data_IF_250031169000
#
_entry.id   IF_250031169000
#
_cell.length_a   1.000
_cell.length_b   1.000
_cell.length_c   1.000
_cell.angle_alpha   90.00
_cell.angle_beta   90.00
_cell.angle_gamma   90.00
#
_symmetry.space_group_name_H-M   'P 1'
#
loop_
_entity.id
_entity.type
_entity.pdbx_description
1 polymer ?
#
# COMPACT_ATOMS: atom_id res chain seq x y z
N UNK A 1 0.00 21.56 35.79
CA UNK A 1 -0.52 20.30 34.53
C UNK A 1 -1.09 21.41 33.72
N UNK A 2 -1.07 21.11 32.37
CA UNK A 2 -1.89 22.32 31.46
C UNK A 2 -3.45 21.47 31.87
N UNK A 3 -4.24 22.90 31.44
CA UNK A 3 -6.03 22.75 31.67
C UNK A 3 -6.48 22.41 32.94
N UNK A 4 -5.75 22.47 34.04
CA UNK A 4 -6.06 22.02 35.66
C UNK A 4 -6.67 20.71 35.42
N UNK A 5 -6.14 20.02 34.51
CA UNK A 5 -6.61 18.87 34.33
C UNK A 5 -6.42 17.89 35.93
N UNK A 6 -7.15 16.70 36.33
CA UNK A 6 -7.33 15.75 37.22
C UNK A 6 -6.25 15.40 37.16
N UNK A 7 -5.46 14.68 38.43
CA UNK A 7 -4.54 13.29 38.56
C UNK A 7 -5.48 11.93 38.11
N UNK A 8 -4.98 10.91 37.04
CA UNK A 8 -6.07 10.08 37.47
C UNK A 8 -4.99 8.73 38.26
N UNK A 9 -6.06 8.25 38.42
CA UNK A 9 -5.65 6.58 39.65
C UNK A 9 -6.27 5.71 38.97
N UNK A 10 -6.04 4.71 39.12
CA UNK A 10 -6.00 2.95 38.37
C UNK A 10 -7.97 2.66 38.26
N UNK A 11 -7.96 3.20 39.11
CA UNK A 11 -9.85 2.82 39.08
C UNK A 11 -10.90 3.86 38.07
N UNK A 12 -10.21 4.70 37.73
CA UNK A 12 -10.73 5.87 36.33
C UNK A 12 -10.56 4.82 35.12
N UNK A 13 -10.15 3.98 34.89
CA UNK A 13 -9.61 3.52 33.66
C UNK A 13 -11.24 3.40 32.70
N UNK A 14 -12.49 3.16 32.94
CA UNK A 14 -13.93 3.26 32.64
C UNK A 14 -13.99 4.54 32.01
N UNK A 15 -13.89 5.51 33.13
CA UNK A 15 -13.97 6.86 32.74
C UNK A 15 -13.15 7.43 31.83
N UNK A 16 -12.15 7.04 31.20
CA UNK A 16 -11.09 7.66 30.41
C UNK A 16 -10.58 6.29 29.65
N UNK A 17 -11.76 5.55 29.15
CA UNK A 17 -11.50 4.63 28.39
C UNK A 17 -11.42 5.00 26.92
N UNK A 18 -12.06 5.62 26.50
CA UNK A 18 -12.35 6.13 24.92
C UNK A 18 -11.35 7.30 24.78
N UNK A 19 -10.38 8.14 26.03
CA UNK A 19 -9.44 8.76 25.72
C UNK A 19 -8.34 7.59 25.28
N UNK A 20 -7.81 6.52 25.84
CA UNK A 20 -7.22 5.73 26.45
C UNK A 20 -7.09 5.07 25.01
N UNK A 21 -7.93 4.42 24.71
CA UNK A 21 -8.08 4.17 23.27
C UNK A 21 -7.87 4.86 22.09
N UNK A 22 -8.15 6.03 22.11
CA UNK A 22 -7.68 7.26 21.22
C UNK A 22 -5.95 7.07 21.28
N UNK A 23 -5.59 7.56 22.16
CA UNK A 23 -4.41 7.35 22.87
C UNK A 23 -3.03 6.67 22.36
N UNK A 24 -3.96 5.11 22.32
CA UNK A 24 -3.26 3.61 21.80
C UNK A 24 -3.71 3.71 20.29
N UNK A 25 -4.56 4.34 19.80
CA UNK A 25 -4.79 4.35 17.93
C UNK A 25 -3.67 5.77 17.21
N UNK A 26 -3.56 6.86 18.08
CA UNK A 26 -3.20 7.61 17.34
C UNK A 26 -1.50 7.54 17.61
N UNK A 27 -1.12 7.36 19.28
CA UNK A 27 0.15 7.47 19.35
C UNK A 27 1.13 6.08 19.47
N UNK A 28 0.42 4.83 19.03
CA UNK A 28 1.31 3.61 19.15
C UNK A 28 0.33 2.83 18.09
N UNK A 29 -0.43 3.06 17.06
CA UNK A 29 -0.97 2.33 16.06
C UNK A 29 -1.65 0.71 16.37
N UNK A 30 -2.30 1.18 17.69
CA UNK A 30 -2.23 0.21 18.22
C UNK A 30 -3.94 -0.22 18.69
N UNK A 31 -5.00 -1.24 18.30
CA UNK A 31 -6.16 -1.30 18.88
C UNK A 31 -6.58 -1.90 20.14
N UNK A 32 -7.06 -1.11 20.64
CA UNK A 32 -7.45 -1.66 22.22
C UNK A 32 -8.59 -3.53 22.16
N UNK A 33 -8.71 -3.37 21.31
CA UNK A 33 -9.64 -4.67 21.17
C UNK A 33 -8.81 -6.16 20.54
N UNK A 34 -7.86 -5.66 20.27
CA UNK A 34 -6.06 -6.53 19.45
C UNK A 34 -5.59 -7.15 20.99
N UNK A 35 -5.66 -6.16 22.23
CA UNK A 35 -5.37 -5.92 23.10
C UNK A 35 -5.37 -7.58 24.06
N UNK A 36 -4.96 -8.13 25.07
CA UNK A 36 -5.32 -8.81 26.14
C UNK A 36 -5.95 -7.80 26.96
N UNK A 37 -6.69 -8.18 28.25
CA UNK A 37 -6.85 -7.72 29.18
C UNK A 37 -5.61 -7.07 30.46
N UNK A 38 -4.57 -8.14 30.36
CA UNK A 38 -3.58 -7.48 31.01
C UNK A 38 -2.90 -6.71 30.42
N UNK A 39 -2.33 -6.86 28.65
CA UNK A 39 -1.75 -5.90 28.16
C UNK A 39 -2.46 -4.34 28.28
N UNK A 40 -3.58 -4.28 28.26
CA UNK A 40 -4.56 -3.51 28.66
C UNK A 40 -4.37 -2.58 29.91
N UNK A 41 -4.45 -3.40 30.84
CA UNK A 41 -3.66 -2.58 32.09
C UNK A 41 -2.68 -2.00 32.58
N UNK A 42 -1.71 -2.89 31.68
CA UNK A 42 -0.13 -2.69 31.83
C UNK A 42 -0.21 -1.44 30.85
N UNK A 43 -0.55 -1.31 29.89
CA UNK A 43 -0.57 0.28 28.93
C UNK A 43 -1.44 1.01 29.72
N UNK A 44 -2.40 1.28 30.03
CA UNK A 44 -2.98 2.11 31.01
C UNK A 44 -1.98 2.72 32.53
N UNK A 45 -1.28 1.40 32.84
CA UNK A 45 -0.58 2.20 33.84
C UNK A 45 0.47 2.94 33.55
N UNK A 46 1.24 2.87 32.21
CA UNK A 46 1.81 3.55 31.53
C UNK A 46 1.31 4.92 31.30
N UNK A 47 0.23 4.80 30.47
CA UNK A 47 -0.57 5.91 29.89
C UNK A 47 -1.11 6.98 31.36
N UNK A 48 -1.04 6.20 32.60
CA UNK A 48 -1.48 6.88 33.89
C UNK A 48 0.12 8.17 33.92
N UNK A 49 1.22 7.49 34.13
CA UNK A 49 2.47 7.46 34.40
C UNK A 49 2.98 8.70 33.60
N UNK A 50 2.24 9.01 32.54
CA UNK A 50 2.61 9.80 31.82
C UNK A 50 1.99 11.05 31.77
N UNK A 51 0.52 11.01 31.91
CA UNK A 51 -0.83 11.66 32.26
C UNK A 51 -0.25 12.29 33.79
N UNK A 52 0.14 11.50 34.27
CA UNK A 52 0.18 12.39 35.75
C UNK A 52 1.52 13.23 35.87
N UNK A 53 2.85 12.86 35.11
CA UNK A 53 3.31 13.57 34.44
C UNK A 53 3.73 14.82 33.85
N UNK A 54 2.53 15.11 33.37
CA UNK A 54 1.97 16.03 32.45
C UNK A 54 2.67 16.12 30.72
N UNK A 55 3.32 14.63 30.55
CA UNK A 55 4.18 14.66 29.45
C UNK A 55 3.27 14.33 28.13
N UNK A 56 2.16 14.20 28.36
CA UNK A 56 1.11 14.64 27.05
C UNK A 56 1.24 15.51 26.51
N UNK A 57 0.86 15.77 24.99
CA UNK A 57 0.94 16.78 24.20
C UNK A 57 -0.94 18.19 25.24
N UNK A 58 -1.05 19.26 25.04
CA UNK A 58 -1.71 19.91 25.38
C UNK A 58 -3.45 19.18 25.59
N UNK A 59 -3.48 19.31 24.14
CA UNK A 59 -5.14 18.61 23.50
C UNK A 59 -5.28 16.93 23.89
N UNK A 60 -4.30 16.22 24.63
CA UNK A 60 -5.22 15.48 26.13
C UNK A 60 -5.57 15.85 27.04
N UNK A 61 -5.58 16.94 27.27
CA UNK A 61 -5.40 17.30 28.95
C UNK A 61 -7.40 18.32 28.70
N UNK A 62 -7.79 18.99 27.59
CA UNK A 62 -8.72 19.08 26.91
C UNK A 62 -9.78 18.35 27.43
N UNK A 63 -11.10 18.93 28.19
CA UNK A 63 -12.07 18.24 28.70
C UNK A 63 -13.21 18.25 27.51
N UNK A 64 -12.94 19.20 26.77
CA UNK A 64 -13.71 18.51 25.32
C UNK A 64 -13.02 17.20 24.36
N UNK A 65 -11.83 17.48 24.35
CA UNK A 65 -11.31 16.37 23.21
C UNK A 65 -11.71 14.95 24.27
N UNK A 66 -11.42 14.67 25.56
CA UNK A 66 -11.88 13.73 26.48
C UNK A 66 -13.61 13.68 25.68
N UNK A 67 -14.11 14.41 25.96
CA UNK A 67 -15.72 14.05 25.55
C UNK A 67 -15.99 13.31 24.05
N UNK A 68 -15.42 14.13 23.08
CA UNK A 68 -15.22 13.73 21.92
C UNK A 68 -14.95 12.14 22.01
N UNK A 69 -13.79 11.92 22.80
CA UNK A 69 -13.30 10.50 22.62
C UNK A 69 -13.99 9.82 23.12
N UNK A 70 -14.35 9.74 24.31
CA UNK A 70 -15.92 8.80 25.07
C UNK A 70 -16.84 9.17 24.29
N UNK A 71 -16.91 10.04 23.68
CA UNK A 71 -18.55 9.59 22.56
C UNK A 71 -18.71 9.20 21.25
N UNK A 72 -17.30 8.60 20.88
CA UNK A 72 -16.99 7.98 19.72
C UNK A 72 -16.89 6.58 20.61
N UNK A 73 -16.13 6.37 21.62
CA UNK A 73 -15.48 5.29 21.88
C UNK A 73 -17.58 4.29 22.37
N UNK A 74 -18.40 5.04 23.01
CA UNK A 74 -19.86 4.71 23.32
C UNK A 74 -20.32 4.49 21.96
N UNK A 75 -20.15 5.24 21.03
CA UNK A 75 -21.08 5.29 19.57
C UNK A 75 -20.69 3.81 18.72
N UNK A 76 -19.31 3.20 18.83
CA UNK A 76 -18.32 2.23 18.47
C UNK A 76 -19.48 1.52 18.12
N UNK A 77 -19.74 0.82 16.92
CA UNK A 77 -20.15 -0.16 16.46
C UNK A 77 -19.32 -1.27 17.10
N UNK A 78 -19.69 -2.10 17.90
CA UNK A 78 -19.56 -3.45 18.03
C UNK A 78 -19.91 -4.44 17.50
N UNK A 79 -18.54 -5.10 16.75
CA UNK A 79 -18.72 -6.22 16.05
C UNK A 79 -18.85 -6.44 14.54
N UNK A 80 -17.91 -6.89 13.32
CA UNK A 80 -18.16 -7.47 12.18
C UNK A 80 -17.94 -6.02 10.81
N UNK A 81 -18.42 -5.43 11.68
CA UNK A 81 -18.84 -3.76 10.72
C UNK A 81 -17.14 -3.26 10.10
N UNK A 82 -16.16 -3.50 11.13
CA UNK A 82 -15.01 -2.69 10.98
C UNK A 82 -13.96 -2.96 9.78
N UNK A 83 -14.27 -3.73 8.74
CA UNK A 83 -13.21 -4.41 7.81
C UNK A 83 -13.53 -3.06 6.76
N UNK A 84 -14.86 -2.70 6.96
CA UNK A 84 -15.17 -1.57 5.68
C UNK A 84 -15.43 -0.05 5.97
N UNK A 85 -15.14 0.59 7.16
CA UNK A 85 -15.59 1.52 7.70
C UNK A 85 -14.12 2.87 7.92
N UNK A 86 -12.63 2.01 7.99
CA UNK A 86 -11.60 2.46 7.81
C UNK A 86 -11.06 3.14 6.50
N UNK A 87 -11.37 3.54 5.91
CA UNK A 87 -10.64 4.74 5.63
C UNK A 87 -11.57 5.89 4.40
N UNK A 88 -12.17 6.57 5.98
CA UNK A 88 -12.72 8.34 5.35
C UNK A 88 -11.59 8.94 6.22
N UNK A 89 -10.71 9.14 6.47
CA UNK A 89 -10.04 10.71 6.40
C UNK A 89 -11.05 11.94 6.31
N UNK A 90 -11.18 12.83 7.29
CA UNK A 90 -11.94 13.53 7.52
C UNK A 90 -11.53 14.37 6.38
N UNK A 91 -12.06 14.54 5.27
CA UNK A 91 -12.19 15.36 3.74
C UNK A 91 -13.18 15.09 2.89
N UNK A 92 -13.72 14.01 3.26
CA UNK A 92 -15.09 13.75 2.76
C UNK A 92 -16.35 12.73 3.57
N UNK A 93 -17.03 13.67 4.28
CA UNK A 93 -18.01 13.52 5.36
C UNK A 93 -19.23 14.01 4.10
N UNK A 94 -20.19 13.20 3.82
CA UNK A 94 -21.25 13.44 3.23
C UNK A 94 -22.05 14.38 4.18
N UNK A 95 -22.23 15.51 3.73
CA UNK A 95 -23.27 16.78 4.45
C UNK A 95 -24.42 16.02 4.20
N UNK A 96 -24.80 15.93 5.75
CA UNK A 96 -26.18 15.40 5.90
C UNK A 96 -27.35 15.85 5.37
N UNK A 97 -28.36 14.96 4.79
CA UNK A 97 -29.35 15.64 3.85
C UNK A 97 -30.26 16.29 4.91
N UNK A 98 -30.38 18.05 5.06
CA UNK A 98 -31.37 18.90 5.77
C UNK A 98 -33.04 17.77 4.94
N UNK A 99 -33.79 17.97 5.72
CA UNK A 99 -35.00 17.79 5.41
C UNK A 99 -35.74 18.24 4.80
N UNK A 100 -35.75 17.95 3.53
CA UNK A 100 -37.01 18.76 2.67
C UNK A 100 -38.05 18.50 3.27
N UNK A 101 -38.79 19.94 3.48
CA UNK A 101 -40.14 20.40 3.84
C UNK A 101 -40.64 20.35 2.61
N UNK A 102 -41.67 19.50 2.01
CA UNK A 102 -42.73 19.65 1.30
C UNK A 102 -43.75 20.56 1.21
N UNK A 103 -43.43 21.94 0.47
CA UNK A 103 -44.45 23.15 0.28
C UNK A 103 -45.79 21.89 0.31
N UNK A 104 -46.80 22.82 0.53
CA UNK A 104 -48.25 23.33 0.00
C UNK A 104 -48.91 24.41 0.47
N UNK A 105 -49.14 25.53 -0.40
CA UNK A 105 -50.11 26.24 -0.52
C UNK A 105 -49.57 27.56 -1.88
N UNK A 106 -49.75 27.18 -3.01
CA UNK A 106 -49.96 28.52 -3.84
C UNK A 106 -50.66 29.65 -3.56
N UNK A 107 -50.27 31.28 -3.83
CA UNK A 107 -51.56 32.07 -4.60
C UNK A 107 -50.90 33.22 -4.40
N UNK A 108 -50.58 33.48 -6.04
CA UNK A 108 -50.50 35.05 -6.31
C UNK A 108 -49.96 36.26 -5.92
N UNK A 109 -48.94 36.83 -6.57
CA UNK A 109 -49.29 37.76 -7.32
C UNK A 109 -48.12 38.48 -8.03
N UNK A 110 -48.13 39.55 -9.22
CA UNK A 110 -47.56 40.69 -9.91
C UNK A 110 -46.66 40.57 -10.26
N UNK A 111 -46.08 40.46 -11.26
CA UNK A 111 -45.37 40.96 -12.66
C UNK A 111 -43.77 42.19 -11.55
N UNK A 112 -43.26 42.39 -12.64
CA UNK A 112 -42.50 43.29 -13.41
C UNK A 112 -41.38 42.86 -13.87
N UNK A 113 -41.33 43.62 -15.30
CA UNK A 113 -39.82 43.66 -16.45
C UNK A 113 -38.23 43.59 -16.02
N UNK A 114 -37.64 43.33 -16.79
CA UNK A 114 -36.31 43.55 -17.71
C UNK A 114 -35.94 42.51 -18.66
N UNK A 115 -35.92 43.29 -19.84
CA UNK A 115 -35.23 42.37 -21.21
C UNK A 115 -33.95 42.83 -20.60
N UNK A 116 -33.05 41.97 -20.46
CA UNK A 116 -31.42 42.42 -20.98
C UNK A 116 -30.61 40.98 -20.92
N UNK A 117 -30.31 40.86 -22.54
CA UNK A 117 -29.06 40.47 -23.24
C UNK A 117 -28.41 38.44 -22.98
N UNK A 118 -29.55 38.42 -24.36
CA UNK A 118 -28.84 37.08 -24.93
C UNK A 118 -27.42 37.56 -25.38
N UNK A 119 -26.82 36.99 -24.82
CA UNK A 119 -25.24 36.74 -25.12
C UNK A 119 -24.46 35.65 -25.04
N UNK A 120 -24.55 34.44 -24.96
CA UNK A 120 -23.91 33.50 -24.61
C UNK A 120 -24.31 32.26 -24.78
N UNK A 121 -23.67 31.05 -24.76
CA UNK A 121 -23.98 29.75 -25.31
C UNK A 121 -24.98 29.40 -24.34
N UNK A 122 -26.46 28.62 -24.54
CA UNK A 122 -27.58 29.03 -24.02
C UNK A 122 -27.07 27.52 -22.48
N UNK A 123 -27.29 27.54 -21.73
CA UNK A 123 -26.96 26.67 -20.44
C UNK A 123 -27.40 25.58 -20.24
N UNK A 124 -27.16 24.57 -20.42
CA UNK A 124 -27.68 23.08 -20.90
C UNK A 124 -28.69 23.00 -19.91
N UNK A 125 -29.59 22.31 -20.22
CA UNK A 125 -30.94 22.27 -19.88
C UNK A 125 -31.12 21.31 -18.54
N UNK A 126 -31.62 21.43 -17.09
CA UNK A 126 -31.70 21.34 -16.33
C UNK A 126 -32.50 19.89 -16.46
N UNK A 127 -32.86 19.28 -17.14
CA UNK A 127 -33.22 17.99 -16.95
C UNK A 127 -32.49 16.60 -17.78
N UNK A 128 -31.10 17.03 -18.21
CA UNK A 128 -30.30 16.45 -18.62
C UNK A 128 -28.93 15.87 -17.85
N UNK A 129 -29.25 16.22 -16.41
CA UNK A 129 -28.13 16.21 -15.43
C UNK A 129 -28.28 15.16 -15.11
N UNK A 130 -29.03 14.02 -14.90
CA UNK A 130 -29.48 12.73 -14.28
C UNK A 130 -28.58 11.26 -14.89
N UNK A 131 -27.50 11.63 -15.58
CA UNK A 131 -26.64 10.94 -15.69
C UNK A 131 -25.57 10.65 -14.72
N UNK A 132 -26.38 9.73 -13.61
CA UNK A 132 -24.88 9.30 -13.03
C UNK A 132 -24.13 8.45 -13.35
N UNK A 133 -22.85 8.64 -12.50
CA UNK A 133 -20.90 8.22 -13.15
C UNK A 133 -21.37 6.79 -13.80
N UNK A 134 -20.83 7.38 -15.10
CA UNK A 134 -20.77 6.27 -16.26
C UNK A 134 -20.48 4.70 -15.54
N UNK A 135 -21.12 3.46 -15.75
CA UNK A 135 -20.14 2.39 -14.91
C UNK A 135 -18.86 2.31 -15.64
N UNK A 136 -17.85 2.05 -14.98
CA UNK A 136 -16.35 2.14 -15.62
C UNK A 136 -16.56 0.90 -16.71
N UNK A 137 -15.54 0.86 -17.75
CA UNK A 137 -15.34 -0.07 -18.70
C UNK A 137 -14.48 -0.94 -17.61
N UNK A 138 -14.77 -2.47 -18.24
CA UNK A 138 -13.87 -3.34 -18.00
C UNK A 138 -11.97 -2.62 -18.25
N UNK A 139 -11.78 -1.87 -19.21
CA UNK A 139 -10.32 -1.08 -19.27
C UNK A 139 -10.45 -0.21 -18.01
N UNK A 140 -10.89 0.39 -17.49
CA UNK A 140 -10.93 1.47 -16.89
C UNK A 140 -10.46 0.22 -15.41
N UNK A 141 -11.43 -0.57 -14.53
CA UNK A 141 -11.29 -1.30 -13.80
C UNK A 141 -9.82 -2.14 -14.04
N UNK A 142 -9.37 -2.30 -15.17
CA UNK A 142 -7.81 -3.12 -15.29
C UNK A 142 -6.63 -1.95 -14.99
N UNK A 143 -7.11 -0.78 -15.77
CA UNK A 143 -5.99 0.16 -15.76
C UNK A 143 -6.03 0.79 -14.11
N UNK A 144 -7.10 0.82 -13.22
CA UNK A 144 -7.29 1.06 -12.06
C UNK A 144 -6.47 0.58 -11.10
N UNK A 145 -6.88 -1.29 -11.40
CA UNK A 145 -6.21 -2.40 -10.83
C UNK A 145 -4.78 -1.88 -10.88
N UNK A 146 -4.17 -1.54 -12.23
CA UNK A 146 -2.74 -1.60 -12.94
C UNK A 146 -1.89 -0.25 -11.71
N UNK A 147 -2.86 0.66 -11.33
CA UNK A 147 -2.23 1.80 -11.22
C UNK A 147 -2.35 1.14 -9.54
N UNK A 148 -3.31 0.98 -8.79
CA UNK A 148 -2.98 0.51 -7.28
C UNK A 148 -1.99 -0.10 -7.12
N UNK A 149 -1.96 -1.07 -8.42
CA UNK A 149 -0.35 -2.34 -7.96
C UNK A 149 0.90 -1.40 -8.16
N UNK A 150 0.77 -0.63 -8.79
CA UNK A 150 1.86 0.50 -9.31
C UNK A 150 2.74 1.14 -7.80
N UNK A 151 1.47 1.94 -7.72
CA UNK A 151 1.25 2.50 -6.10
C UNK A 151 1.45 1.77 -5.11
N UNK A 152 1.32 0.68 -4.69
CA UNK A 152 2.02 -0.47 -3.97
C UNK A 152 3.17 -1.02 -4.02
N UNK A 153 3.71 -0.94 -5.45
CA UNK A 153 5.29 -1.45 -5.62
C UNK A 153 6.73 -0.28 -6.15
N UNK A 154 5.95 0.82 -6.23
CA UNK A 154 6.95 1.90 -6.21
C UNK A 154 7.80 2.15 -4.95
N UNK A 155 7.28 2.64 -3.86
CA UNK A 155 7.65 3.08 -2.51
C UNK A 155 8.52 1.79 -2.11
N UNK A 156 8.47 0.59 -2.13
CA UNK A 156 9.46 -0.23 -2.16
C UNK A 156 10.91 -0.19 -3.05
N UNK A 157 10.53 -0.24 -4.16
CA UNK A 157 11.37 0.39 -4.93
C UNK A 157 12.35 1.28 -5.16
N UNK A 158 11.42 2.36 -4.91
CA UNK A 158 12.51 3.79 -4.37
C UNK A 158 12.91 3.41 -3.01
N UNK A 159 12.61 2.99 -2.20
CA UNK A 159 13.71 2.55 -0.73
C UNK A 159 14.65 1.86 -1.01
N UNK A 160 14.46 0.66 -1.42
CA UNK A 160 15.59 -0.08 -2.64
C UNK A 160 16.58 0.90 -3.20
N UNK A 161 16.10 1.51 -4.05
CA UNK A 161 17.18 2.22 -4.84
C UNK A 161 17.58 3.42 -4.08
N UNK A 162 17.16 3.88 -3.34
CA UNK A 162 17.79 5.22 -2.36
C UNK A 162 18.87 4.69 -1.75
N UNK A 163 18.48 3.51 -0.80
CA UNK A 163 19.39 2.74 0.02
C UNK A 163 20.59 1.96 -0.83
N UNK A 164 20.29 2.29 -2.48
CA UNK A 164 21.49 1.38 -2.98
C UNK A 164 22.34 2.79 -3.17
N UNK A 165 21.35 3.52 -3.61
CA UNK A 165 22.57 4.99 -4.10
C UNK A 165 23.48 5.58 -3.05
N UNK A 166 22.63 5.65 -1.61
CA UNK A 166 23.06 6.28 -0.53
C UNK A 166 24.43 5.29 -0.13
N UNK A 167 24.42 4.02 -0.75
CA UNK A 167 25.79 3.07 -0.25
C UNK A 167 26.72 3.06 -1.22
N UNK A 168 26.29 3.55 -2.69
CA UNK A 168 27.22 3.75 -3.57
C UNK A 168 27.91 5.14 -3.25
N UNK A 169 27.31 6.41 -2.56
CA UNK A 169 28.02 7.61 -2.73
C UNK A 169 28.97 7.35 -1.15
N UNK A 170 28.31 6.32 0.13
CA UNK A 170 28.89 5.89 1.02
C UNK A 170 30.21 5.62 0.83
N UNK A 171 30.72 4.31 -0.36
CA UNK A 171 31.24 3.90 -0.28
C UNK A 171 32.23 4.94 -1.61
N UNK A 172 31.76 5.92 -2.40
CA UNK A 172 32.84 6.66 -3.16
C UNK A 172 33.52 7.67 -2.06
N UNK A 173 32.45 8.05 -1.14
CA UNK A 173 33.50 9.08 -0.22
C UNK A 173 34.49 8.59 0.42
N UNK A 174 34.93 7.24 0.46
CA UNK A 174 35.39 6.85 1.51
C UNK A 174 36.92 6.28 0.12
N UNK A 175 36.48 5.67 -1.06
CA UNK A 175 37.40 5.71 -1.39
C UNK A 175 38.08 7.13 -2.12
N UNK A 176 37.59 8.29 -1.55
CA UNK A 176 37.68 9.98 -1.71
C UNK A 176 38.84 9.80 -0.80
N UNK A 177 38.59 9.56 0.40
CA UNK A 177 39.45 9.67 1.67
C UNK A 177 40.30 8.73 1.38
N UNK A 178 40.07 7.69 1.58
CA UNK A 178 41.13 6.52 1.11
C UNK A 178 41.39 5.92 0.28
N UNK A 179 42.29 6.50 -0.74
CA UNK A 179 42.12 5.69 -2.36
C UNK A 179 42.94 4.25 -2.23
N UNK A 180 42.47 3.35 -2.00
CA UNK A 180 42.72 1.93 -2.65
C UNK A 180 43.42 1.04 -2.98
N UNK A 181 44.36 0.72 -2.95
CA UNK A 181 45.76 0.21 -3.66
C UNK A 181 45.31 -0.60 -5.22
N UNK A 182 45.99 -0.14 -6.01
CA UNK A 182 45.72 -0.25 -7.71
C UNK A 182 45.44 -1.48 -7.62
N UNK A 183 44.58 -1.94 -8.79
CA UNK A 183 44.08 -3.26 -8.82
C UNK A 183 45.16 -4.04 -9.52
N UNK A 184 45.50 -4.81 -8.82
CA UNK A 184 46.71 -6.24 -9.36
C UNK A 184 48.30 -5.74 -8.34
N UNK A 185 48.25 -5.00 -8.09
CA UNK A 185 49.57 -4.76 -6.85
C UNK A 185 49.50 -5.81 -5.81
N UNK A 186 50.60 -6.16 -5.31
CA UNK A 186 50.81 -6.75 -4.10
C UNK A 186 50.10 -6.41 -2.86
N UNK A 187 50.38 -5.20 -2.76
CA UNK A 187 49.76 -4.20 -1.57
C UNK A 187 48.47 -4.34 -1.79
N UNK A 188 47.30 -4.19 -3.02
CA UNK A 188 45.91 -4.75 -2.87
C UNK A 188 45.26 -6.41 -2.45
N UNK A 189 46.35 -7.12 -2.66
CA UNK A 189 46.14 -8.60 -2.57
C UNK A 189 46.46 -8.60 -1.17
N UNK A 190 47.05 -7.76 -0.43
CA UNK A 190 47.31 -8.08 0.65
C UNK A 190 46.36 -7.49 1.49
N UNK A 191 45.71 -6.20 1.45
CA UNK A 191 44.23 -5.31 1.71
C UNK A 191 43.38 -6.48 1.48
N UNK A 192 42.86 -6.94 0.61
CA UNK A 192 42.25 -8.27 0.39
C UNK A 192 42.12 -9.14 1.21
N UNK A 193 43.49 -9.48 1.54
CA UNK A 193 43.50 -10.73 2.61
C UNK A 193 43.28 -10.83 3.93
N UNK A 194 43.42 -9.10 4.17
CA UNK A 194 43.60 -8.40 5.33
C UNK A 194 41.96 -8.60 5.38
N UNK A 195 41.30 -7.80 4.63
CA UNK A 195 39.63 -7.64 4.38
C UNK A 195 38.93 -8.82 4.77
N UNK A 196 39.17 -9.91 4.25
CA UNK A 196 38.39 -11.08 4.24
C UNK A 196 39.37 -12.17 6.14
N UNK A 197 40.13 -11.59 6.50
CA UNK A 197 40.31 -12.27 7.28
C UNK A 197 39.48 -11.19 8.59
N UNK A 198 38.99 -9.93 8.64
CA UNK A 198 38.94 -9.22 9.64
C UNK A 198 36.96 -9.36 9.39
N UNK A 199 36.48 -9.82 8.01
CA UNK A 199 35.58 -10.21 8.65
C UNK A 199 35.22 -11.61 8.82
N UNK A 200 35.69 -12.57 8.39
CA UNK A 200 36.15 -13.73 9.33
C UNK A 200 36.23 -13.66 10.68
N UNK A 201 36.90 -12.73 11.11
CA UNK A 201 37.15 -12.26 12.62
C UNK A 201 35.89 -11.65 13.23
N UNK A 202 35.02 -10.80 12.54
CA UNK A 202 33.71 -10.50 12.73
C UNK A 202 32.27 -11.14 12.56
N UNK A 203 32.74 -12.24 12.06
CA UNK A 203 31.80 -13.13 11.84
C UNK A 203 32.06 -14.14 13.37
N UNK A 204 32.82 -14.41 14.07
CA UNK A 204 33.54 -15.59 14.70
C UNK A 204 33.24 -14.31 15.86
N UNK A 205 33.52 -13.49 16.44
CA UNK A 205 33.11 -12.21 17.22
C UNK A 205 31.76 -12.29 17.75
N UNK A 206 31.30 -11.84 16.53
CA UNK A 206 29.51 -11.77 16.53
C UNK A 206 28.98 -13.10 17.18
N UNK A 207 29.48 -13.61 16.57
CA UNK A 207 29.18 -15.14 16.84
C UNK A 207 29.33 -15.83 18.91
N UNK A 208 30.50 -15.55 19.20
CA UNK A 208 31.06 -15.22 20.38
C UNK A 208 30.37 -14.51 21.30
N UNK A 209 29.55 -13.33 20.62
CA UNK A 209 28.94 -12.06 21.41
C UNK A 209 27.90 -12.46 21.93
N UNK A 210 27.16 -13.81 21.92
CA UNK A 210 25.95 -14.00 22.83
C UNK A 210 24.99 -15.08 22.31
N UNK A 211 25.01 -16.18 22.97
CA UNK A 211 24.49 -17.25 22.81
C UNK A 211 22.94 -16.76 22.98
N UNK A 212 22.49 -15.68 22.64
CA UNK A 212 20.55 -15.77 22.22
C UNK A 212 19.96 -16.89 21.83
N UNK A 213 19.31 -17.82 22.63
CA UNK A 213 18.90 -18.58 22.38
C UNK A 213 17.54 -18.39 21.95
N UNK A 214 17.78 -17.63 20.91
CA UNK A 214 16.56 -17.74 19.86
C UNK A 214 15.95 -19.19 19.80
N UNK A 215 14.99 -19.24 20.07
CA UNK A 215 13.94 -20.33 20.48
C UNK A 215 13.85 -21.14 19.13
N UNK A 216 14.22 -22.31 18.88
CA UNK A 216 14.11 -23.14 17.46
C UNK A 216 13.24 -23.51 16.88
N UNK A 217 12.11 -23.37 17.45
CA UNK A 217 11.04 -22.96 17.51
C UNK A 217 10.18 -21.86 16.45
N UNK A 218 10.99 -20.75 16.77
CA UNK A 218 11.09 -19.30 15.86
C UNK A 218 12.27 -19.64 14.78
N UNK A 219 13.07 -20.07 15.14
CA UNK A 219 14.41 -19.99 13.92
C UNK A 219 13.92 -20.86 13.01
N UNK A 220 12.95 -21.57 13.01
CA UNK A 220 12.69 -23.37 12.51
C UNK A 220 11.72 -22.59 11.66
N UNK A 221 10.32 -21.64 11.55
CA UNK A 221 9.34 -20.89 11.32
C UNK A 221 8.18 -21.82 11.49
N UNK A 222 7.83 -21.49 13.11
CA UNK A 222 6.08 -21.78 13.52
C UNK A 222 5.59 -23.38 12.71
N UNK A 223 5.89 -24.53 13.38
CA UNK A 223 5.28 -25.31 13.05
C UNK A 223 5.09 -26.14 12.13
N UNK A 224 4.67 -27.44 12.03
CA UNK A 224 3.89 -28.34 10.66
C UNK A 224 3.33 -28.22 9.85
N UNK A 225 2.31 -27.01 10.45
CA UNK A 225 1.35 -26.32 9.68
C UNK A 225 1.97 -25.47 8.33
N UNK A 226 2.74 -24.55 9.11
CA UNK A 226 3.22 -23.14 8.30
C UNK A 226 4.16 -24.17 7.07
N UNK A 227 4.96 -24.91 7.47
CA UNK A 227 5.89 -25.77 6.39
C UNK A 227 5.20 -26.46 5.72
N UNK A 228 3.98 -27.16 5.50
CA UNK A 228 3.33 -27.88 5.06
C UNK A 228 2.68 -26.61 4.00
N UNK A 229 2.16 -25.50 4.40
CA UNK A 229 1.57 -24.25 3.44
C UNK A 229 2.72 -23.59 3.08
N UNK A 230 4.00 -23.86 3.48
CA UNK A 230 4.96 -23.12 2.43
C UNK A 230 5.38 -23.96 1.04
N UNK A 231 5.36 -25.16 1.32
CA UNK A 231 6.00 -26.01 0.69
C UNK A 231 5.29 -25.69 -0.41
N UNK A 232 3.33 -25.86 -0.33
CA UNK A 232 1.96 -25.98 -1.03
C UNK A 232 2.29 -24.54 -2.01
N UNK A 233 2.70 -23.30 -1.26
CA UNK A 233 3.42 -22.12 -1.94
C UNK A 233 4.27 -22.17 -2.98
N UNK A 234 5.20 -23.09 -2.85
CA UNK A 234 6.75 -23.51 -3.48
C UNK A 234 6.05 -23.81 -4.87
N UNK A 235 5.02 -24.94 -4.28
CA UNK A 235 4.76 -25.98 -5.11
C UNK A 235 3.89 -25.03 -6.77
N UNK A 236 2.92 -24.42 -6.00
CA UNK A 236 2.17 -23.23 -6.98
C UNK A 236 3.17 -22.27 -7.25
N UNK A 237 3.98 -21.60 -6.91
CA UNK A 237 4.89 -20.69 -7.51
C UNK A 237 5.83 -21.34 -9.05
N UNK A 238 5.83 -22.70 -8.51
CA UNK A 238 6.75 -23.36 -9.71
C UNK A 238 5.68 -23.71 -10.68
N UNK A 239 4.76 -24.05 -10.04
CA UNK A 239 3.49 -24.71 -11.23
C UNK A 239 3.31 -23.73 -12.25
N UNK A 240 2.99 -21.94 -11.26
CA UNK A 240 2.97 -20.88 -11.84
C UNK A 240 4.16 -19.97 -13.29
N UNK A 241 5.19 -20.38 -12.35
CA UNK A 241 6.66 -20.28 -13.38
C UNK A 241 6.68 -20.91 -14.77
N UNK A 242 6.04 -22.48 -14.37
CA UNK A 242 6.00 -23.74 -15.62
C UNK A 242 5.28 -22.60 -16.83
N UNK A 243 3.57 -22.84 -15.91
CA UNK A 243 2.59 -22.30 -17.27
C UNK A 243 3.20 -21.00 -17.55
N UNK A 244 3.43 -19.81 -16.95
CA UNK A 244 4.11 -18.60 -17.66
C UNK A 244 5.09 -18.37 -18.81
N UNK A 245 6.11 -19.94 -18.37
CA UNK A 245 7.09 -20.14 -19.43
C UNK A 245 6.26 -21.03 -20.25
N UNK A 246 5.39 -21.78 -20.46
CA UNK A 246 4.47 -22.65 -21.03
C UNK A 246 3.86 -21.81 -22.66
N UNK A 247 3.46 -20.41 -21.66
CA UNK A 247 2.54 -19.29 -22.07
C UNK A 247 3.28 -18.72 -23.18
N UNK A 248 4.44 -18.23 -22.51
CA UNK A 248 5.71 -17.67 -23.39
C UNK A 248 6.08 -18.30 -24.53
N UNK A 249 6.23 -19.45 -24.32
CA UNK A 249 6.68 -20.53 -25.72
C UNK A 249 5.69 -20.63 -26.68
N UNK A 250 4.65 -20.91 -25.98
CA UNK A 250 3.34 -20.95 -26.84
C UNK A 250 3.30 -19.75 -27.57
N UNK A 251 3.25 -18.63 -27.40
CA UNK A 251 2.98 -17.20 -27.96
C UNK A 251 4.01 -17.38 -29.12
N UNK A 252 5.20 -17.16 -28.43
CA UNK A 252 6.21 -17.38 -29.56
C UNK A 252 6.87 -18.32 -30.59
N UNK A 253 5.80 -19.69 -30.50
CA UNK A 253 5.45 -20.83 -31.40
C UNK A 253 4.38 -20.06 -32.10
N UNK A 254 2.99 -19.63 -31.88
CA UNK A 254 2.32 -18.97 -32.58
C UNK A 254 2.91 -17.66 -33.26
N UNK A 255 3.45 -16.79 -33.03
CA UNK A 255 4.68 -16.01 -33.62
C UNK A 255 4.99 -16.42 -34.88
N UNK A 256 5.94 -17.65 -34.65
CA UNK A 256 6.61 -18.20 -35.40
C UNK A 256 5.75 -18.85 -37.02
N UNK A 257 4.91 -19.40 -35.86
CA UNK A 257 3.87 -19.86 -36.88
C UNK A 257 3.04 -19.07 -38.33
N UNK A 258 2.69 -17.81 -38.14
CA UNK A 258 2.26 -16.79 -38.45
C UNK A 258 3.35 -16.09 -39.28
N UNK A 259 4.05 -15.81 -39.35
CA UNK A 259 5.36 -15.57 -39.77
C UNK A 259 5.59 -16.42 -41.06
N UNK A 260 6.04 -18.33 -40.91
CA UNK A 260 5.82 -19.14 -41.48
C UNK A 260 4.84 -19.43 -42.43
N UNK A 261 3.61 -19.14 -41.69
CA UNK A 261 1.81 -19.16 -42.39
C UNK A 261 2.32 -17.74 -43.78
N UNK A 262 2.82 -16.98 -43.31
CA UNK A 262 3.00 -15.55 -44.47
C UNK A 262 3.64 -15.88 -45.53
N UNK A 263 4.97 -16.77 -45.10
CA UNK A 263 5.78 -16.80 -46.37
C UNK A 263 5.32 -18.14 -47.39
N UNK A 264 4.38 -18.89 -46.78
CA UNK A 264 3.73 -20.28 -47.39
C UNK A 264 2.98 -19.68 -48.11
N UNK A 265 2.03 -18.65 -48.07
CA UNK A 265 0.89 -17.98 -49.10
C UNK A 265 1.78 -16.86 -49.99
N UNK A 266 2.93 -16.58 -49.26
CA UNK A 266 3.84 -15.84 -50.59
C UNK A 266 4.71 -16.76 -51.99
N UNK A 267 4.74 -18.22 -51.69
CA UNK A 267 4.98 -19.44 -52.29
C UNK A 267 4.06 -20.31 -52.65
N UNK A 268 3.16 -19.91 -52.12
CA UNK A 268 1.93 -20.77 -53.11
C UNK A 268 1.52 -19.31 -54.02
N UNK A 269 1.21 -18.53 -53.75
CA UNK A 269 0.90 -17.54 -54.92
C UNK A 269 1.92 -17.38 -56.14
N UNK A 270 3.23 -17.37 -55.86
CA UNK A 270 4.45 -17.22 -56.35
C UNK A 270 4.09 -18.59 -57.46
N UNK A 271 4.20 -19.93 -56.73
CA UNK A 271 3.65 -21.63 -57.42
C UNK A 271 2.75 -21.41 -58.22
N UNK A 272 2.04 -20.61 -57.69
CA UNK A 272 0.52 -20.48 -58.65
C UNK A 272 0.38 -19.57 -60.10
N UNK A 273 1.20 -18.24 -59.66
CA UNK A 273 1.85 -17.56 -60.70
C UNK A 273 2.84 -18.24 -62.49
N UNK A 274 3.39 -19.18 -61.21
CA UNK A 274 4.54 -20.13 -62.07
C UNK A 274 3.55 -21.29 -63.01
N UNK A 275 2.61 -21.39 -62.54
CA UNK A 275 1.76 -22.61 -62.55
C UNK A 275 1.07 -21.79 -63.87
N UNK A 276 0.46 -20.81 -63.79
CA UNK A 276 -0.35 -20.01 -64.39
C UNK A 276 0.74 -19.93 -66.16
N UNK A 277 1.98 -19.16 -65.91
CA UNK A 277 2.71 -19.18 -66.96
C UNK A 277 3.44 -20.58 -67.99
N UNK A 278 3.94 -21.52 -67.35
CA UNK A 278 3.71 -22.53 -67.47
C UNK A 278 2.55 -23.15 -68.55
N UNK A 279 1.38 -22.93 -67.86
CA UNK A 279 0.44 -23.54 -68.36
C UNK A 279 -0.33 -22.61 -70.17
N UNK A 280 0.32 -21.35 -69.77
CA UNK A 280 -0.07 -20.37 -71.44
C UNK A 280 1.18 -20.85 -71.87
N UNK A 281 2.89 -21.35 -71.50
CA UNK A 281 3.70 -21.69 -72.41
C UNK A 281 4.27 -22.92 -72.76
N UNK A 282 3.17 -24.07 -72.36
CA UNK A 282 3.32 -25.13 -72.56
C UNK A 282 2.20 -26.18 -72.39
N UNK A 283 1.28 -25.24 -72.48
CA UNK A 283 -0.29 -25.81 -72.14
C UNK A 283 -0.94 -25.23 -73.45
#
# INVERSE_FOLDING_TARGET
MPFAARLLHKHDFKQYEGLFARYLDVQKQIDIDELSETEVRGRWKSFLGKWNRGELAEGWYDPEARWRADDRWKNRPTGVGRGRAELVTRKDAPIPPRPLQVGVNDKEDAQEDSDDDGYGPALPDRKSRMLGASIPSLQDLQHRQELISEAHQNPRTDLQYSRKVERGLQKDRLEELAPRADPGSRERQLEKKADKTSTLHAFREAKDGGDVEVNDQEMMGGGEDEFKRELKRRETVKSEREVRKEEALRARMAEREERMKGVRAKEEKMMDMLRSLARERFG
#
